data_IF_710950282835
#
_entry.id   IF_710950282835
#
_cell.length_a   1.000
_cell.length_b   1.000
_cell.length_c   1.000
_cell.angle_alpha   90.00
_cell.angle_beta   90.00
_cell.angle_gamma   90.00
#
_symmetry.space_group_name_H-M   'P 1'
#
loop_
_entity.id
_entity.type
_entity.pdbx_description
1 polymer ?
#
# COMPACT_ATOMS: atom_id res chain seq x y z
N UNK A 1 19.35 11.45 -36.31
CA UNK A 1 18.58 12.90 -35.74
C UNK A 1 18.80 13.26 -35.04
N UNK A 2 19.74 14.06 -34.25
CA UNK A 2 20.50 14.27 -32.64
C UNK A 2 19.18 14.43 -31.85
N UNK A 3 19.55 13.72 -30.85
CA UNK A 3 18.89 14.26 -29.61
C UNK A 3 19.81 14.82 -28.62
N UNK A 4 19.36 15.94 -27.84
CA UNK A 4 20.43 16.09 -26.44
C UNK A 4 19.64 15.39 -25.24
N UNK A 5 20.83 14.89 -24.32
CA UNK A 5 20.20 14.01 -23.20
C UNK A 5 20.62 14.52 -21.99
N UNK A 6 19.44 14.97 -21.65
CA UNK A 6 19.25 16.22 -20.39
C UNK A 6 18.98 15.30 -18.87
N UNK A 7 19.73 15.45 -17.79
CA UNK A 7 19.46 14.80 -16.72
C UNK A 7 19.46 15.82 -15.77
N UNK A 8 18.26 15.41 -15.20
CA UNK A 8 17.43 16.55 -14.24
C UNK A 8 18.42 16.56 -13.05
N UNK A 9 19.06 17.83 -12.43
CA UNK A 9 19.85 17.74 -11.00
C UNK A 9 18.70 17.53 -9.69
N UNK A 10 17.91 17.86 -9.69
CA UNK A 10 16.83 17.31 -8.73
C UNK A 10 16.26 16.29 -8.78
N UNK A 11 15.88 15.32 -9.61
CA UNK A 11 15.66 14.25 -9.69
C UNK A 11 16.34 13.03 -10.17
N UNK A 12 16.96 13.36 -10.88
CA UNK A 12 18.08 12.69 -11.82
C UNK A 12 17.89 12.01 -12.82
N UNK A 13 16.60 12.03 -13.48
CA UNK A 13 15.65 11.52 -14.78
C UNK A 13 16.47 12.46 -16.02
N UNK A 14 16.56 11.09 -16.59
CA UNK A 14 17.18 11.47 -18.32
C UNK A 14 16.12 11.97 -19.14
N UNK A 15 15.83 12.81 -19.66
CA UNK A 15 15.08 13.29 -20.65
C UNK A 15 15.66 13.46 -22.39
N UNK A 16 15.35 12.96 -23.33
CA UNK A 16 15.82 12.83 -24.44
C UNK A 16 14.64 14.08 -25.11
N UNK A 17 15.76 15.31 -25.50
CA UNK A 17 14.89 16.38 -25.85
C UNK A 17 15.68 16.48 -27.35
N UNK A 18 14.50 17.42 -28.24
CA UNK A 18 15.04 17.44 -29.79
C UNK A 18 15.97 18.94 -29.74
N UNK A 19 17.32 18.74 -30.52
CA UNK A 19 17.85 19.76 -30.61
C UNK A 19 17.29 21.28 -30.83
N UNK A 20 16.10 21.65 -31.39
CA UNK A 20 15.77 22.46 -31.33
C UNK A 20 15.51 23.52 -29.73
N UNK A 21 15.34 22.49 -28.48
CA UNK A 21 15.24 22.82 -27.59
C UNK A 21 16.73 22.90 -26.46
N UNK A 22 18.02 23.39 -27.46
CA UNK A 22 18.93 23.86 -26.74
C UNK A 22 18.70 25.29 -26.37
N UNK A 23 19.42 25.76 -25.88
CA UNK A 23 19.34 26.86 -25.03
C UNK A 23 17.78 27.33 -23.90
N UNK A 24 16.83 26.32 -24.21
CA UNK A 24 15.71 26.84 -23.59
C UNK A 24 15.85 26.10 -22.16
N UNK A 25 14.50 26.98 -21.31
CA UNK A 25 13.77 26.15 -20.51
C UNK A 25 13.45 24.86 -20.49
N UNK A 26 13.45 24.22 -19.84
CA UNK A 26 12.50 22.72 -19.53
C UNK A 26 12.12 22.78 -18.66
N UNK A 27 10.99 22.29 -18.34
CA UNK A 27 10.06 21.55 -17.11
C UNK A 27 10.72 20.13 -16.95
N UNK A 28 10.57 19.61 -16.13
CA UNK A 28 10.87 18.20 -15.66
C UNK A 28 9.63 17.71 -15.15
N UNK A 29 8.93 16.77 -16.02
CA UNK A 29 7.61 16.04 -15.75
C UNK A 29 7.80 15.25 -14.84
N UNK A 30 8.91 14.45 -14.08
CA UNK A 30 8.65 13.69 -12.83
C UNK A 30 8.66 15.07 -11.16
N UNK A 31 9.43 16.19 -11.49
CA UNK A 31 9.13 17.13 -10.28
C UNK A 31 9.36 18.48 -10.46
N UNK A 32 8.83 18.47 -11.63
CA UNK A 32 8.79 20.11 -12.14
C UNK A 32 9.28 21.28 -11.91
N UNK A 33 10.51 20.74 -11.38
CA UNK A 33 11.56 21.94 -11.52
C UNK A 33 12.18 22.48 -13.13
N UNK A 34 12.37 23.93 -13.10
CA UNK A 34 12.99 24.46 -14.34
C UNK A 34 14.38 23.91 -14.13
N UNK A 35 14.90 23.68 -15.49
CA UNK A 35 16.30 23.52 -15.85
C UNK A 35 16.83 24.23 -17.05
N UNK A 36 18.03 24.13 -17.41
CA UNK A 36 18.03 25.06 -18.60
C UNK A 36 19.26 23.66 -19.39
N UNK A 37 18.75 24.15 -20.52
CA UNK A 37 19.72 22.63 -21.52
C UNK A 37 20.77 23.51 -21.57
N UNK A 38 21.32 22.84 -22.42
CA UNK A 38 23.43 23.44 -22.46
C UNK A 38 23.34 23.78 -23.83
N UNK A 39 23.58 25.04 -24.49
CA UNK A 39 23.95 25.03 -25.40
C UNK A 39 24.32 24.59 -26.46
N UNK A 40 24.33 23.96 -27.56
CA UNK A 40 25.26 23.16 -28.39
C UNK A 40 26.31 24.36 -28.86
N UNK A 41 27.55 24.18 -28.09
CA UNK A 41 28.05 25.04 -29.19
C UNK A 41 29.26 23.82 -30.39
N UNK A 42 29.33 24.35 -31.27
CA UNK A 42 29.24 22.88 -32.63
C UNK A 42 30.39 22.55 -32.51
N UNK A 43 31.62 22.47 -31.72
CA UNK A 43 32.98 21.48 -31.61
C UNK A 43 33.46 20.96 -30.82
N UNK A 44 32.28 20.13 -30.19
CA UNK A 44 32.87 18.63 -29.49
C UNK A 44 31.63 17.67 -30.01
N UNK A 45 31.85 16.92 -31.06
CA UNK A 45 31.52 16.07 -31.73
C UNK A 45 32.88 15.02 -31.87
N UNK A 46 32.04 14.52 -30.25
CA UNK A 46 32.81 13.24 -30.09
C UNK A 46 31.75 12.38 -30.60
N UNK A 47 32.41 11.15 -31.35
CA UNK A 47 32.03 10.20 -32.03
C UNK A 47 31.36 9.14 -31.26
N UNK A 48 30.17 9.13 -30.32
CA UNK A 48 29.67 8.21 -29.71
C UNK A 48 29.32 7.06 -30.83
N UNK A 49 29.78 5.91 -31.45
CA UNK A 49 29.86 5.06 -32.41
C UNK A 49 28.60 4.23 -31.67
N UNK A 50 27.34 3.58 -31.91
CA UNK A 50 26.51 2.46 -31.34
C UNK A 50 27.59 1.59 -31.02
N UNK A 51 27.13 0.67 -29.79
CA UNK A 51 26.82 -0.42 -29.78
C UNK A 51 26.89 -0.95 -27.78
N UNK A 52 27.33 0.25 -26.88
CA UNK A 52 27.17 -0.44 -25.61
C UNK A 52 26.67 0.32 -24.97
N UNK A 53 25.14 0.57 -24.95
CA UNK A 53 24.23 1.05 -23.97
C UNK A 53 22.73 0.46 -24.03
N UNK A 54 22.94 -0.84 -23.94
CA UNK A 54 21.12 -1.61 -23.29
C UNK A 54 21.54 -2.09 -22.34
N UNK A 55 22.74 -0.93 -21.09
CA UNK A 55 22.65 -1.27 -19.72
C UNK A 55 22.53 0.34 -19.56
N UNK A 56 21.34 0.50 -18.52
CA UNK A 56 20.67 1.68 -17.62
C UNK A 56 19.23 2.74 -17.84
N UNK A 57 18.55 1.73 -17.78
CA UNK A 57 16.93 1.81 -17.17
C UNK A 57 16.95 1.41 -15.78
N UNK A 58 18.05 2.01 -14.87
CA UNK A 58 16.80 1.87 -13.08
C UNK A 58 17.68 3.72 -13.02
N UNK A 59 15.90 3.90 -13.31
CA UNK A 59 15.40 5.25 -12.63
C UNK A 59 16.09 5.41 -11.14
N UNK A 60 16.96 6.71 -11.35
CA UNK A 60 17.18 7.11 -10.08
C UNK A 60 16.29 7.78 -9.82
N UNK A 61 15.00 7.53 -9.06
CA UNK A 61 14.18 8.50 -8.32
C UNK A 61 14.85 8.17 -6.52
N UNK A 62 15.12 9.40 -5.89
CA UNK A 62 15.78 9.71 -4.63
C UNK A 62 15.09 8.58 -4.15
N UNK A 63 16.17 7.94 -3.25
CA UNK A 63 16.16 6.89 -2.20
C UNK A 63 14.33 6.75 -1.40
N UNK A 64 13.92 7.92 -0.73
CA UNK A 64 12.64 8.29 -0.56
C UNK A 64 11.87 8.36 -1.37
N UNK A 65 11.73 8.72 -2.23
CA UNK A 65 10.47 8.87 -3.40
C UNK A 65 10.69 7.60 -4.15
N UNK A 66 11.78 6.43 -3.85
CA UNK A 66 11.40 5.10 -4.23
C UNK A 66 10.97 4.34 -3.32
N UNK A 67 11.12 4.54 -2.11
CA UNK A 67 10.83 4.08 -0.60
C UNK A 67 9.34 4.35 -0.86
N UNK A 68 8.58 5.42 -1.06
CA UNK A 68 7.46 6.01 -0.86
C UNK A 68 6.35 5.69 -1.83
N UNK A 69 6.82 5.41 -2.81
CA UNK A 69 6.08 5.14 -4.50
C UNK A 69 6.33 3.25 -4.15
N UNK A 70 7.22 2.63 -3.58
CA UNK A 70 6.99 0.96 -3.16
C UNK A 70 5.79 1.04 -2.37
N UNK A 71 5.97 1.40 -1.34
CA UNK A 71 5.28 1.40 -0.20
C UNK A 71 3.54 1.60 -0.19
N UNK A 72 3.37 2.66 -1.24
CA UNK A 72 2.02 3.80 -1.25
C UNK A 72 1.13 2.32 -1.79
N UNK A 73 1.38 1.36 -2.42
CA UNK A 73 0.61 0.18 -3.27
C UNK A 73 -0.13 -0.51 -2.13
N UNK A 74 1.10 -1.07 -1.05
CA UNK A 74 0.91 -2.38 -0.28
C UNK A 74 -0.16 -1.32 0.99
N UNK A 75 0.29 0.23 1.09
CA UNK A 75 -0.86 0.50 2.09
C UNK A 75 -1.82 1.25 1.55
N UNK A 76 -2.06 1.43 0.57
CA UNK A 76 -3.92 1.25 -0.33
C UNK A 76 -4.12 -0.12 -0.16
N UNK A 77 -3.61 -0.86 -0.38
CA UNK A 77 -4.45 -2.20 -0.47
C UNK A 77 -5.00 -2.26 0.91
N UNK A 78 -4.61 -2.37 1.67
CA UNK A 78 -4.50 -2.57 3.08
C UNK A 78 -5.65 -1.80 4.03
N UNK A 79 -5.14 -0.10 3.58
CA UNK A 79 -6.70 0.81 3.62
C UNK A 79 -8.20 -0.01 3.27
N UNK A 80 -8.17 -0.48 1.74
CA UNK A 80 -9.23 -1.13 1.43
C UNK A 80 -9.94 -1.87 2.27
N UNK A 81 -8.69 -2.90 2.42
CA UNK A 81 -9.45 -4.27 2.62
C UNK A 81 -9.95 -3.81 4.02
N UNK A 82 -8.83 -3.11 5.34
CA UNK A 82 -9.40 -2.91 6.16
C UNK A 82 -10.61 -2.23 6.62
N UNK A 83 -10.82 -1.22 5.52
CA UNK A 83 -11.90 -0.42 5.32
C UNK A 83 -13.86 -1.39 5.37
N UNK A 84 -13.06 -2.16 4.11
CA UNK A 84 -14.12 -3.20 4.39
C UNK A 84 -14.06 -3.95 5.57
N UNK A 85 -13.14 -4.59 6.03
CA UNK A 85 -13.16 -4.90 7.40
C UNK A 85 -14.34 -4.76 8.74
N UNK A 86 -13.76 -3.09 8.34
CA UNK A 86 -14.66 -2.27 9.38
C UNK A 86 -15.92 -2.39 9.45
N UNK A 87 -16.59 -1.87 7.90
CA UNK A 87 -18.00 -2.57 8.12
C UNK A 87 -18.51 -3.76 8.24
N UNK A 88 -17.52 -4.56 7.89
CA UNK A 88 -18.19 -6.31 8.35
C UNK A 88 -18.14 -6.22 9.83
N UNK A 89 -17.02 -5.62 10.62
CA UNK A 89 -17.55 -6.08 12.06
C UNK A 89 -18.77 -4.80 12.77
N UNK A 90 -18.33 -3.68 12.22
CA UNK A 90 -19.48 -2.49 12.66
C UNK A 90 -21.12 -2.99 12.19
N UNK A 91 -20.89 -3.46 11.24
CA UNK A 91 -22.48 -4.30 10.49
C UNK A 91 -22.59 -5.37 11.67
N UNK A 92 -21.66 -6.11 12.35
CA UNK A 92 -21.64 -7.37 13.13
C UNK A 92 -22.45 -7.19 14.46
N UNK A 93 -21.67 -5.92 15.30
CA UNK A 93 -21.62 -5.32 16.20
C UNK A 93 -23.18 -5.09 16.46
N UNK A 94 -23.81 -3.89 15.49
CA UNK A 94 -25.20 -3.39 14.91
C UNK A 94 -26.11 -5.05 15.39
N UNK A 95 -25.54 -5.66 14.33
CA UNK A 95 -27.15 -6.85 14.06
C UNK A 95 -26.55 -7.25 15.16
N UNK A 96 -25.72 -7.93 16.09
CA UNK A 96 -25.70 -8.60 17.25
C UNK A 96 -26.12 -7.92 18.45
N UNK A 97 -26.51 -6.31 18.51
CA UNK A 97 -26.79 -5.62 19.46
C UNK A 97 -28.73 -5.78 18.99
N UNK A 98 -28.75 -5.87 17.78
CA UNK A 98 -30.12 -5.93 17.70
C UNK A 98 -31.15 -7.02 18.25
N UNK A 99 -29.69 -8.31 18.44
CA UNK A 99 -30.12 -9.53 18.31
C UNK A 99 -30.47 -10.88 17.14
N UNK A 100 -30.34 -9.67 16.20
CA UNK A 100 -30.16 -10.55 14.65
C UNK A 100 -29.13 -11.41 14.23
N UNK A 101 -29.21 -12.62 14.17
CA UNK A 101 -27.95 -12.87 13.68
C UNK A 101 -27.83 -13.55 12.11
N UNK A 102 -26.99 -12.91 11.83
CA UNK A 102 -26.94 -13.12 9.81
C UNK A 102 -25.91 -14.00 10.00
N UNK A 103 -25.47 -15.11 10.83
CA UNK A 103 -24.34 -15.89 9.92
C UNK A 103 -24.52 -17.29 9.34
N UNK A 104 -24.33 -16.85 8.18
CA UNK A 104 -24.70 -17.80 7.31
C UNK A 104 -24.19 -19.33 7.89
N UNK A 105 -23.82 -19.53 9.10
CA UNK A 105 -23.70 -20.84 9.43
C UNK A 105 -24.49 -21.01 10.67
N UNK A 106 -24.77 -19.93 10.86
CA UNK A 106 -26.02 -20.16 12.22
C UNK A 106 -26.91 -20.60 11.56
N UNK A 107 -27.43 -20.94 10.51
CA UNK A 107 -28.07 -21.44 9.52
C UNK A 107 -28.02 -22.95 9.97
N UNK A 108 -27.29 -23.83 10.30
CA UNK A 108 -27.83 -25.17 10.81
C UNK A 108 -28.71 -25.02 11.62
N UNK A 109 -30.18 -24.10 11.69
CA UNK A 109 -31.06 -24.41 12.70
C UNK A 109 -31.06 -25.98 12.61
N UNK A 110 -31.23 -26.44 13.92
CA UNK A 110 -31.28 -27.99 14.00
C UNK A 110 -32.50 -27.39 14.80
N UNK A 111 -34.13 -27.84 13.60
CA UNK A 111 -35.35 -28.29 14.17
C UNK A 111 -35.69 -28.70 15.83
N UNK A 112 -34.88 -29.78 15.78
CA UNK A 112 -34.48 -30.53 17.20
C UNK A 112 -34.09 -29.50 18.33
N UNK A 113 -33.31 -28.29 18.43
CA UNK A 113 -33.19 -27.65 19.27
C UNK A 113 -34.02 -27.34 20.39
N UNK A 114 -34.72 -28.02 21.67
CA UNK A 114 -35.25 -27.19 22.63
C UNK A 114 -35.50 -25.90 22.75
N UNK A 115 -36.70 -25.30 23.41
CA UNK A 115 -36.40 -23.83 23.41
C UNK A 115 -35.85 -23.60 24.44
N UNK A 116 -35.12 -24.03 25.42
CA UNK A 116 -34.34 -23.19 26.52
C UNK A 116 -32.84 -23.41 25.52
N UNK A 117 -32.54 -24.25 24.52
CA UNK A 117 -31.01 -24.01 23.77
C UNK A 117 -31.51 -23.13 22.29
N UNK A 118 -32.46 -22.87 22.06
CA UNK A 118 -32.57 -21.42 21.53
C UNK A 118 -32.13 -20.26 21.83
N UNK A 119 -33.30 -19.85 23.07
CA UNK A 119 -32.79 -19.29 23.80
C UNK A 119 -30.88 -19.01 24.06
N UNK A 120 -30.14 -20.11 25.14
CA UNK A 120 -29.17 -19.84 25.42
C UNK A 120 -28.01 -19.52 24.50
N UNK A 121 -28.40 -20.02 23.05
CA UNK A 121 -27.62 -19.92 21.39
C UNK A 121 -28.15 -18.08 21.37
N UNK A 122 -29.10 -17.87 21.74
CA UNK A 122 -29.22 -16.42 20.87
C UNK A 122 -28.27 -15.55 22.17
N UNK A 123 -28.30 -15.18 23.15
CA UNK A 123 -27.75 -14.95 24.35
C UNK A 123 -25.94 -14.92 23.70
N UNK A 124 -25.79 -16.45 23.75
CA UNK A 124 -24.48 -16.62 23.40
C UNK A 124 -24.09 -15.86 22.17
N UNK A 125 -25.02 -15.95 21.19
CA UNK A 125 -24.42 -15.28 19.95
C UNK A 125 -24.21 -13.83 19.70
N UNK A 126 -25.30 -13.00 20.79
CA UNK A 126 -25.43 -11.75 20.95
C UNK A 126 -23.84 -11.45 21.56
N UNK A 127 -23.55 -11.80 22.73
CA UNK A 127 -21.97 -11.93 23.57
C UNK A 127 -20.98 -12.06 22.51
N UNK A 128 -20.89 -13.24 21.74
CA UNK A 128 -19.99 -13.44 20.88
C UNK A 128 -20.10 -12.47 19.95
N UNK A 129 -20.96 -11.93 19.33
CA UNK A 129 -20.53 -11.01 18.32
C UNK A 129 -20.53 -9.75 18.34
N UNK A 130 -21.11 -9.40 20.15
CA UNK A 130 -20.46 -8.12 20.48
C UNK A 130 -18.78 -7.90 20.89
N UNK A 131 -18.45 -9.20 21.95
CA UNK A 131 -16.92 -9.25 21.60
C UNK A 131 -16.11 -9.30 20.58
N UNK A 132 -16.70 -10.06 19.81
CA UNK A 132 -15.76 -10.46 18.54
C UNK A 132 -15.83 -9.23 17.67
N UNK A 133 -17.34 -8.39 17.43
CA UNK A 133 -17.04 -7.59 16.99
C UNK A 133 -16.45 -6.42 17.51
N UNK A 134 -16.23 -6.02 18.87
CA UNK A 134 -15.39 -5.14 19.49
C UNK A 134 -14.10 -4.98 19.05
N UNK A 135 -13.59 -6.68 19.50
CA UNK A 135 -11.73 -6.87 19.45
C UNK A 135 -11.76 -6.93 17.84
N UNK A 136 -12.51 -7.07 16.90
CA UNK A 136 -12.30 -7.28 15.22
C UNK A 136 -11.75 -4.82 15.22
N UNK A 137 -12.41 -4.37 15.58
CA UNK A 137 -12.72 -3.27 15.35
C UNK A 137 -11.31 -2.36 15.89
N UNK A 138 -10.95 -2.93 17.10
CA UNK A 138 -9.87 -2.88 17.46
C UNK A 138 -8.74 -3.33 17.18
N UNK A 139 -8.52 -4.46 16.19
CA UNK A 139 -7.49 -4.55 15.44
C UNK A 139 -7.12 -4.15 14.22
N UNK A 140 -8.97 -3.49 13.80
CA UNK A 140 -8.63 -2.85 12.09
C UNK A 140 -7.98 -1.50 12.42
N UNK A 141 -8.16 -0.82 13.72
CA UNK A 141 -7.76 0.51 14.25
C UNK A 141 -6.09 0.28 14.33
N UNK A 142 -5.26 -1.07 14.69
CA UNK A 142 -4.10 -1.22 14.77
C UNK A 142 -3.75 -1.55 13.03
N UNK A 143 -4.28 -1.83 12.35
CA UNK A 143 -3.71 -2.05 11.00
C UNK A 143 -4.17 -0.93 10.03
N UNK A 144 -4.70 -0.38 10.47
CA UNK A 144 -4.91 1.47 10.16
C UNK A 144 -4.12 2.14 9.89
N UNK A 145 -3.28 2.31 11.88
CA UNK A 145 -2.22 3.06 11.93
C UNK A 145 -0.88 2.11 11.56
N UNK A 146 -1.18 1.10 11.09
CA UNK A 146 0.26 0.38 10.10
C UNK A 146 0.54 0.96 8.99
N UNK A 147 -0.67 1.19 8.32
CA UNK A 147 -1.09 1.34 7.01
C UNK A 147 -0.51 2.86 6.83
N UNK A 148 -1.28 3.93 7.78
CA UNK A 148 -0.99 5.22 7.96
C UNK A 148 0.82 5.46 7.99
N UNK A 149 1.48 4.56 9.18
CA UNK A 149 3.03 4.35 9.16
C UNK A 149 3.64 4.30 7.60
N UNK A 150 3.41 3.44 7.13
CA UNK A 150 3.48 2.84 5.76
C UNK A 150 3.87 4.26 5.07
N UNK A 151 2.63 4.53 4.88
CA UNK A 151 2.09 5.53 3.95
C UNK A 151 3.09 7.01 4.24
N UNK A 152 3.44 7.06 5.50
CA UNK A 152 4.42 8.48 5.84
C UNK A 152 5.74 7.86 6.16
N UNK A 153 6.08 6.52 6.21
CA UNK A 153 7.65 6.17 6.35
C UNK A 153 7.83 6.46 7.79
N UNK A 154 6.83 6.23 8.93
CA UNK A 154 7.57 6.60 10.54
C UNK A 154 6.67 5.44 11.34
N UNK A 155 7.87 5.38 12.09
CA UNK A 155 7.52 4.35 12.99
C UNK A 155 7.19 2.82 12.71
N UNK A 156 8.59 2.38 12.17
CA UNK A 156 8.82 1.18 11.30
C UNK A 156 8.40 -0.26 12.04
N UNK A 157 8.22 -0.32 13.67
CA UNK A 157 7.33 -1.22 14.39
C UNK A 157 5.75 -1.16 14.19
N UNK A 158 5.09 0.25 13.96
CA UNK A 158 3.60 0.10 13.75
C UNK A 158 3.45 -0.46 12.63
N UNK A 159 4.25 0.22 11.52
CA UNK A 159 4.06 -0.50 10.11
C UNK A 159 4.13 -1.85 10.12
N UNK A 160 4.89 -2.41 10.47
CA UNK A 160 5.19 -3.77 10.73
C UNK A 160 4.27 -4.52 11.08
N UNK A 161 4.01 -3.76 12.84
CA UNK A 161 2.88 -4.71 13.52
C UNK A 161 1.55 -5.03 12.92
N UNK A 162 1.01 -3.69 11.92
CA UNK A 162 -0.07 -3.78 10.65
C UNK A 162 0.07 -4.34 9.86
N UNK A 163 0.93 -4.72 9.29
CA UNK A 163 1.06 -6.05 8.12
C UNK A 163 0.82 -6.90 8.65
N UNK A 164 1.61 -7.81 10.01
CA UNK A 164 1.33 -8.85 10.39
C UNK A 164 -0.05 -9.24 11.00
N UNK A 165 -0.45 -8.00 11.57
CA UNK A 165 -2.35 -8.37 11.97
C UNK A 165 -2.81 -8.61 10.62
N UNK A 166 -2.30 -7.74 9.09
CA UNK A 166 -3.50 -8.00 8.49
C UNK A 166 -3.12 -9.39 7.96
N UNK A 167 -2.38 -10.33 8.15
CA UNK A 167 -1.72 -11.31 7.68
C UNK A 167 -2.80 -12.63 9.05
N UNK A 168 -3.49 -12.51 9.74
CA UNK A 168 -4.04 -13.19 11.05
C UNK A 168 -5.03 -13.44 9.86
N UNK A 169 -5.79 -14.63 9.67
CA UNK A 169 -6.76 -14.96 8.74
C UNK A 169 -8.30 -14.76 9.75
N UNK A 170 -8.17 -14.45 11.23
CA UNK A 170 -9.45 -14.71 11.82
C UNK A 170 -10.40 -13.04 12.30
N UNK A 171 -10.11 -12.45 11.16
CA UNK A 171 -10.60 -11.19 11.06
C UNK A 171 -11.54 -10.68 9.65
N UNK A 172 -11.20 -11.29 8.72
CA UNK A 172 -11.79 -10.83 7.55
C UNK A 172 -12.15 -11.79 6.56
N UNK A 173 -13.79 -12.07 5.79
CA UNK A 173 -14.26 -12.59 4.60
C UNK A 173 -13.16 -12.95 3.78
N UNK A 174 -11.77 -12.20 3.10
CA UNK A 174 -11.47 -11.35 1.87
C UNK A 174 -9.78 -12.40 2.11
N UNK A 175 -9.94 -13.43 2.69
CA UNK A 175 -8.46 -14.22 3.19
C UNK A 175 -7.66 -14.75 1.55
N UNK A 176 -8.72 -14.62 0.64
CA UNK A 176 -7.67 -14.74 -0.57
C UNK A 176 -6.91 -13.64 -1.19
N UNK A 177 -7.40 -12.65 -0.64
CA UNK A 177 -6.48 -11.28 -1.36
C UNK A 177 -6.45 -10.58 -0.08
N UNK A 178 -5.71 -10.79 1.36
CA UNK A 178 -5.41 -10.34 2.38
C UNK A 178 -4.15 -10.95 2.60
N UNK A 179 -4.10 -12.30 2.15
CA UNK A 179 -2.78 -13.24 2.33
C UNK A 179 -1.25 -12.65 1.45
N UNK A 180 -1.49 -12.68 -0.09
CA UNK A 180 -0.58 -12.03 -1.04
C UNK A 180 -0.41 -10.81 -1.06
N UNK A 181 -0.98 -9.91 -0.65
CA UNK A 181 -0.60 -8.59 -0.57
C UNK A 181 0.14 -7.84 0.93
N UNK A 182 -0.76 -9.07 2.02
CA UNK A 182 -0.20 -8.71 2.98
C UNK A 182 1.61 -9.24 3.17
N UNK A 183 1.72 -10.87 2.27
CA UNK A 183 3.21 -11.23 2.56
C UNK A 183 3.63 -9.74 1.53
N UNK A 184 3.40 -9.47 0.33
CA UNK A 184 3.86 -8.54 -0.40
C UNK A 184 4.28 -7.61 0.49
N UNK A 185 3.60 -6.50 1.07
CA UNK A 185 4.07 -5.54 1.80
C UNK A 185 4.61 -5.49 2.99
N UNK A 186 4.66 -6.93 3.41
CA UNK A 186 5.95 -7.41 4.57
C UNK A 186 7.53 -7.33 3.87
N UNK A 187 7.33 -8.00 2.26
CA UNK A 187 8.40 -8.21 1.47
C UNK A 187 9.22 -6.68 1.24
N UNK A 188 8.31 -6.05 0.84
CA UNK A 188 8.91 -4.30 0.78
C UNK A 188 9.18 -3.80 1.96
N UNK A 189 8.64 -4.02 3.04
CA UNK A 189 8.92 -3.31 4.20
C UNK A 189 10.31 -4.14 4.69
N UNK A 190 10.44 -5.46 4.70
CA UNK A 190 11.97 -5.62 4.73
C UNK A 190 13.02 -5.52 4.03
N UNK A 191 12.95 -4.65 2.90
CA UNK A 191 13.56 -4.20 2.28
C UNK A 191 14.68 -3.38 2.57
N UNK A 192 16.08 -3.55 2.77
CA UNK A 192 16.87 -2.24 3.34
C UNK A 192 17.14 -1.02 2.88
N UNK A 193 16.75 -0.60 1.13
CA UNK A 193 16.17 0.40 1.06
C UNK A 193 14.90 0.99 1.43
N UNK A 194 13.71 0.62 1.45
CA UNK A 194 12.64 1.40 2.85
C UNK A 194 12.79 1.47 3.97
N UNK A 195 13.55 -0.15 4.70
CA UNK A 195 13.93 0.60 5.96
C UNK A 195 14.50 1.24 6.38
N UNK A 196 15.50 1.80 5.56
CA UNK A 196 16.81 3.11 6.10
C UNK A 196 15.65 4.43 6.19
N UNK A 197 14.62 4.36 5.24
CA UNK A 197 13.93 5.32 5.22
C UNK A 197 12.84 5.87 6.11
N UNK A 198 12.50 4.65 7.06
CA UNK A 198 11.70 5.18 8.40
C UNK A 198 12.49 5.87 9.38
N UNK A 199 12.05 6.54 9.81
CA UNK A 199 12.21 7.44 10.75
C UNK A 199 11.12 7.24 12.36
#
# INVERSE_FOLDING_TARGET
MVSILVRCHECGEEFSLKESAAGKGFQCRICGARLQVPELDGTELGEFSDAASMRGRASRSGPRSTAASRTALPAIFLYLVTSLSVLNHAGGLVMAAMGVNLNPFAGLDDPNLDPQQRESRRIANMIGGVVGGAFGLLADTLVILGALSLHRLRNFPLAMTGMIISLIPCLSPCLVLGMPFGIWGLVVLLSDDVREEFQ
#
